data_IF_550606760074
#
_entry.id   IF_550606760074
#
_cell.length_a   1.000
_cell.length_b   1.000
_cell.length_c   1.000
_cell.angle_alpha   90.00
_cell.angle_beta   90.00
_cell.angle_gamma   90.00
#
_symmetry.space_group_name_H-M   'P 1'
#
loop_
_entity.id
_entity.type
_entity.pdbx_description
1 polymer ?
#
# COMPACT_ATOMS: atom_id res chain seq x y z
N UNK A 1 22.87 26.10 30.71
CA UNK A 1 22.22 27.52 29.81
C UNK A 1 20.74 27.19 29.36
N UNK A 2 19.98 27.90 29.69
CA UNK A 2 18.23 27.47 29.35
C UNK A 2 18.69 28.65 27.97
N UNK A 3 17.75 28.25 26.46
CA UNK A 3 17.45 29.38 25.59
C UNK A 3 16.56 29.52 25.28
N UNK A 4 15.74 30.90 25.37
CA UNK A 4 14.52 31.25 25.39
C UNK A 4 13.53 30.00 24.87
N UNK A 5 13.57 29.37 26.58
CA UNK A 5 12.38 28.06 26.38
C UNK A 5 12.44 27.43 25.38
N UNK A 6 13.16 27.11 24.64
CA UNK A 6 13.40 25.70 23.82
C UNK A 6 14.04 24.73 24.45
N UNK A 7 14.88 24.75 25.23
CA UNK A 7 15.28 23.79 26.41
C UNK A 7 14.13 23.46 27.33
N UNK A 8 13.23 23.63 27.27
CA UNK A 8 12.28 23.22 28.79
C UNK A 8 11.72 22.18 28.86
N UNK A 9 11.86 21.42 30.53
CA UNK A 9 11.90 19.92 30.74
C UNK A 9 13.06 18.91 30.46
N UNK A 10 12.23 18.13 29.17
CA UNK A 10 13.12 17.18 28.42
C UNK A 10 13.32 17.46 27.19
N UNK A 11 12.70 18.73 26.40
CA UNK A 11 13.71 19.48 25.47
C UNK A 11 14.86 19.61 25.25
N UNK A 12 15.18 19.26 23.87
CA UNK A 12 16.78 19.43 23.30
C UNK A 12 16.50 19.82 22.24
N UNK A 13 17.53 21.23 21.91
CA UNK A 13 17.91 21.85 20.79
C UNK A 13 18.83 20.80 20.49
N UNK A 14 18.93 20.76 19.17
CA UNK A 14 19.68 20.69 18.08
C UNK A 14 20.09 21.55 17.09
N UNK A 15 21.54 21.82 16.95
CA UNK A 15 21.53 22.52 15.73
C UNK A 15 21.33 21.73 14.52
N UNK A 16 21.35 22.68 13.10
CA UNK A 16 20.94 22.39 12.25
C UNK A 16 21.87 21.81 11.24
N UNK A 17 23.04 22.01 11.62
CA UNK A 17 24.70 21.71 11.05
C UNK A 17 24.50 20.26 11.55
N UNK A 18 23.71 19.38 12.48
CA UNK A 18 23.74 17.95 12.64
C UNK A 18 23.01 17.55 11.36
N UNK A 19 22.05 18.23 10.01
CA UNK A 19 21.64 17.81 9.11
C UNK A 19 22.14 17.77 8.21
N UNK A 20 22.90 18.90 8.11
CA UNK A 20 23.78 19.00 6.70
C UNK A 20 24.99 18.52 7.05
N UNK A 21 25.63 17.61 7.82
CA UNK A 21 26.54 16.98 8.23
C UNK A 21 26.05 15.30 8.08
N UNK A 22 24.91 14.65 7.99
CA UNK A 22 24.21 13.66 8.21
C UNK A 22 24.48 13.03 9.13
N UNK A 23 24.56 13.51 10.18
CA UNK A 23 24.77 12.86 11.56
C UNK A 23 24.02 12.66 12.33
N UNK A 24 23.08 12.43 11.99
CA UNK A 24 21.76 12.03 12.61
C UNK A 24 20.80 11.01 11.46
N UNK A 25 21.84 11.00 10.70
CA UNK A 25 20.49 10.16 9.36
C UNK A 25 20.79 8.79 9.75
N UNK A 26 20.02 7.81 9.40
CA UNK A 26 19.74 6.09 9.28
C UNK A 26 18.77 5.47 8.59
N UNK A 27 19.29 4.62 8.36
CA UNK A 27 18.43 3.43 7.44
C UNK A 27 17.34 2.77 7.98
N UNK A 28 15.96 2.81 7.52
CA UNK A 28 15.05 1.66 8.28
C UNK A 28 14.84 0.75 7.29
N UNK A 29 14.99 -0.16 7.02
CA UNK A 29 14.43 -1.17 6.41
C UNK A 29 13.21 -2.53 7.22
N UNK A 30 11.99 -2.36 6.32
CA UNK A 30 10.85 -3.38 6.40
C UNK A 30 10.48 -4.02 5.66
N UNK A 31 10.10 -5.07 6.46
CA UNK A 31 9.66 -6.24 5.76
C UNK A 31 7.82 -6.38 6.06
N UNK A 32 7.55 -6.01 4.57
CA UNK A 32 5.46 -6.83 4.15
C UNK A 32 5.92 -7.80 3.85
N UNK A 33 4.43 -8.42 4.09
CA UNK A 33 4.45 -10.06 3.56
C UNK A 33 2.79 -9.65 3.31
N UNK A 34 2.62 -10.64 2.52
CA UNK A 34 1.20 -10.77 2.14
C UNK A 34 1.42 -12.42 1.59
N UNK A 35 0.21 -13.14 2.19
CA UNK A 35 -0.15 -14.76 1.50
C UNK A 35 -0.74 -15.05 0.91
N UNK A 36 -0.84 -15.32 -0.31
CA UNK A 36 -2.47 -15.91 -0.80
C UNK A 36 -2.69 -17.39 -0.20
N UNK A 37 -4.48 -17.92 -0.55
CA UNK A 37 -4.69 -18.76 0.23
C UNK A 37 -5.63 -19.18 -1.15
N UNK A 38 -5.77 -20.62 -0.68
CA UNK A 38 -6.68 -21.22 -1.62
C UNK A 38 -8.38 -20.77 -0.52
N UNK A 39 -9.22 -20.32 -1.35
CA UNK A 39 -10.56 -20.24 -0.88
C UNK A 39 -11.50 -21.22 -1.16
N UNK A 40 -12.84 -21.48 -0.87
CA UNK A 40 -13.86 -21.82 -1.53
C UNK A 40 -14.47 -21.66 -2.76
N UNK A 41 -14.34 -20.48 -3.10
CA UNK A 41 -14.32 -19.81 -4.13
C UNK A 41 -13.43 -19.63 -5.30
N UNK A 42 -12.38 -20.14 -4.94
CA UNK A 42 -11.01 -20.51 -5.84
C UNK A 42 -9.48 -19.83 -5.13
N UNK A 43 -8.59 -20.33 -5.78
CA UNK A 43 -7.40 -19.81 -5.55
C UNK A 43 -6.82 -18.04 -5.47
N UNK A 44 -6.75 -17.61 -4.88
CA UNK A 44 -6.03 -16.21 -4.69
C UNK A 44 -4.70 -16.21 -5.80
N UNK A 45 -5.10 -15.29 -6.64
CA UNK A 45 -3.78 -14.77 -7.90
C UNK A 45 -3.33 -13.68 -7.55
N UNK A 46 -1.40 -13.93 -7.63
CA UNK A 46 -1.13 -12.55 -7.78
C UNK A 46 -1.17 -12.31 -8.95
N UNK A 47 -1.53 -11.06 -9.69
CA UNK A 47 -1.52 -10.26 -10.64
C UNK A 47 -1.50 -9.07 -10.58
N UNK A 48 -0.73 -8.01 -12.02
CA UNK A 48 -0.95 -6.88 -12.30
C UNK A 48 -2.15 -6.19 -12.98
N UNK A 49 -3.17 -7.62 -13.43
CA UNK A 49 -4.54 -7.07 -14.18
C UNK A 49 -4.99 -6.92 -12.37
N UNK A 50 -5.44 -5.33 -12.30
CA UNK A 50 -6.49 -5.16 -11.20
C UNK A 50 -7.56 -4.57 -12.15
N UNK A 51 -8.97 -5.00 -11.90
CA UNK A 51 -9.60 -4.21 -12.73
C UNK A 51 -10.46 -3.48 -11.73
N UNK A 52 -11.21 -2.30 -12.17
CA UNK A 52 -11.42 -0.62 -11.69
C UNK A 52 -10.08 0.05 -11.10
N UNK A 53 -9.29 -0.37 -11.16
CA UNK A 53 -7.42 0.17 -10.42
C UNK A 53 -7.09 1.40 -11.70
N UNK A 54 -6.88 2.35 -11.68
CA UNK A 54 -5.82 3.19 -12.68
C UNK A 54 -4.71 2.66 -12.90
N UNK A 55 -4.81 2.83 -14.37
CA UNK A 55 -2.74 2.57 -14.41
C UNK A 55 -1.59 3.15 -13.73
N UNK A 56 -2.21 4.24 -13.01
CA UNK A 56 -1.17 5.31 -12.49
C UNK A 56 -0.38 4.23 -11.29
N UNK A 57 -1.18 3.37 -10.72
CA UNK A 57 -1.06 2.76 -9.54
C UNK A 57 0.18 1.34 -9.70
N UNK A 58 -0.70 0.76 -11.21
CA UNK A 58 0.08 -0.59 -11.58
C UNK A 58 1.21 0.12 -12.64
N UNK A 59 1.53 0.97 -12.75
CA UNK A 59 2.88 1.27 -13.26
C UNK A 59 3.97 0.81 -12.64
N UNK A 60 4.04 0.60 -11.98
CA UNK A 60 5.27 0.04 -10.58
C UNK A 60 5.51 -1.04 -10.55
N UNK A 61 4.41 -2.09 -10.83
CA UNK A 61 4.23 -3.18 -10.83
C UNK A 61 5.17 -3.90 -12.07
N UNK A 62 6.13 -4.99 -11.41
CA UNK A 62 6.22 -5.82 -13.13
C UNK A 62 5.34 -6.93 -13.35
N UNK A 63 5.43 -7.99 -14.49
CA UNK A 63 4.49 -8.81 -15.12
C UNK A 63 3.97 -9.69 -14.50
N UNK A 64 4.42 -9.94 -13.16
CA UNK A 64 3.99 -10.99 -12.17
C UNK A 64 3.12 -10.27 -10.61
N UNK A 65 2.71 -8.93 -11.37
CA UNK A 65 1.95 -8.58 -9.82
C UNK A 65 2.71 -7.41 -8.98
N UNK A 66 4.09 -7.71 -8.94
CA UNK A 66 4.97 -7.19 -7.76
C UNK A 66 5.87 -6.13 -7.96
N UNK A 67 6.06 -5.25 -7.06
CA UNK A 67 6.97 -4.01 -7.27
C UNK A 67 8.30 -4.13 -7.92
N UNK A 68 8.99 -3.62 -8.76
CA UNK A 68 10.10 -3.77 -9.18
C UNK A 68 11.03 -2.86 -8.61
N UNK A 69 12.09 -3.74 -7.92
CA UNK A 69 13.44 -3.59 -7.44
C UNK A 69 13.82 -1.87 -7.91
N UNK A 70 14.11 -1.40 -7.32
CA UNK A 70 14.26 0.40 -7.26
C UNK A 70 13.66 1.48 -7.33
N UNK A 71 11.97 1.28 -7.01
CA UNK A 71 11.19 1.73 -7.33
C UNK A 71 10.95 2.51 -6.26
N UNK A 72 11.12 3.70 -6.79
CA UNK A 72 10.49 4.55 -5.73
C UNK A 72 9.14 4.68 -5.37
N UNK A 73 8.61 4.35 -3.76
CA UNK A 73 6.97 3.91 -3.25
C UNK A 73 6.23 4.83 -2.22
N UNK A 74 5.58 5.35 -2.85
CA UNK A 74 4.71 6.08 -1.61
C UNK A 74 3.59 5.47 -1.19
N UNK A 75 2.94 6.11 0.37
CA UNK A 75 2.09 6.20 1.33
C UNK A 75 0.89 5.85 0.05
N UNK A 76 0.45 4.36 0.20
CA UNK A 76 -1.05 4.23 -1.16
C UNK A 76 -0.48 3.38 -2.30
N UNK A 77 0.83 2.92 -2.43
CA UNK A 77 1.19 2.32 -3.64
C UNK A 77 1.20 0.89 -3.37
N UNK A 78 1.09 0.38 -4.34
CA UNK A 78 0.90 -1.28 -4.25
C UNK A 78 2.16 -1.54 -4.87
N UNK A 79 2.36 -2.63 -3.60
CA UNK A 79 3.70 -3.27 -3.00
C UNK A 79 3.23 -5.03 -4.18
N UNK A 80 2.30 -5.25 -3.60
CA UNK A 80 1.72 -6.73 -4.74
C UNK A 80 0.40 -6.78 -4.85
N UNK A 81 0.32 -7.00 -6.06
CA UNK A 81 -1.07 -6.79 -6.91
C UNK A 81 -1.58 -8.57 -6.51
N UNK A 82 -3.12 -8.28 -5.68
CA UNK A 82 -3.58 -9.83 -5.16
C UNK A 82 -4.91 -9.45 -5.57
N UNK A 83 -5.85 -10.17 -6.15
CA UNK A 83 -7.28 -10.62 -6.36
C UNK A 83 -7.54 -11.95 -5.68
N UNK A 84 -8.59 -11.58 -5.39
CA UNK A 84 -9.11 -12.79 -4.09
C UNK A 84 -10.87 -12.71 -4.84
N UNK A 85 -11.08 -14.02 -5.33
CA UNK A 85 -12.21 -14.10 -6.36
C UNK A 85 -13.34 -14.63 -5.17
N UNK A 86 -14.09 -13.99 -5.38
CA UNK A 86 -15.50 -14.08 -4.79
C UNK A 86 -16.91 -14.55 -5.45
N UNK A 87 -17.90 -14.62 -4.52
CA UNK A 87 -19.16 -15.51 -5.10
C UNK A 87 -19.55 -13.79 -6.05
N UNK A 88 -20.72 -13.89 -6.91
CA UNK A 88 -21.41 -13.37 -7.63
C UNK A 88 -22.50 -12.99 -6.74
N UNK A 89 -22.15 -12.17 -5.47
CA UNK A 89 -23.10 -11.18 -4.87
C UNK A 89 -23.48 -10.05 -5.76
N UNK A 90 -24.02 -10.36 -6.86
CA UNK A 90 -24.95 -9.54 -7.71
C UNK A 90 -25.92 -8.72 -7.12
N UNK A 91 -26.10 -7.55 -6.49
CA UNK A 91 -27.54 -7.17 -6.27
C UNK A 91 -28.24 -6.88 -7.08
N UNK A 92 -29.51 -7.00 -7.39
CA UNK A 92 -30.38 -6.49 -8.64
C UNK A 92 -30.30 -4.56 -8.84
N UNK A 93 -29.63 -3.76 -7.94
CA UNK A 93 -29.24 -2.64 -8.18
C UNK A 93 -27.84 -2.78 -8.90
N UNK A 94 -26.68 -3.80 -8.48
CA UNK A 94 -25.59 -3.35 -9.29
C UNK A 94 -25.84 -4.20 -10.32
N UNK A 95 -26.45 -5.16 -10.78
CA UNK A 95 -27.25 -5.86 -12.17
C UNK A 95 -27.45 -4.58 -12.74
N UNK A 96 -28.10 -3.46 -12.52
CA UNK A 96 -28.60 -2.42 -13.12
C UNK A 96 -27.43 -1.55 -13.13
N UNK A 97 -26.90 -1.28 -12.70
CA UNK A 97 -25.63 -0.45 -12.39
C UNK A 97 -24.90 -0.43 -13.69
N UNK A 98 -24.44 -2.13 -13.63
CA UNK A 98 -23.58 -2.43 -14.37
C UNK A 98 -24.22 -2.49 -16.26
N UNK A 99 -25.08 -2.40 -16.17
CA UNK A 99 -26.18 -2.66 -17.75
C UNK A 99 -25.92 -1.40 -17.85
N UNK A 100 -26.44 -0.30 -17.13
CA UNK A 100 -26.37 1.27 -17.15
C UNK A 100 -24.54 2.05 -18.08
N UNK A 101 -23.82 1.48 -17.07
CA UNK A 101 -22.53 2.00 -17.07
C UNK A 101 -21.39 1.08 -18.19
N UNK A 102 -22.29 0.13 -19.20
CA UNK A 102 -21.46 -1.20 -19.56
C UNK A 102 -20.25 -1.37 -18.80
N UNK A 103 -20.21 -1.74 -17.36
CA UNK A 103 -18.96 -2.15 -16.67
C UNK A 103 -19.62 -3.63 -16.38
N UNK A 104 -18.78 -4.56 -16.42
CA UNK A 104 -18.24 -5.86 -15.74
C UNK A 104 -18.57 -5.39 -14.50
N UNK A 105 -19.51 -5.83 -13.37
CA UNK A 105 -19.42 -5.92 -12.07
C UNK A 105 -17.93 -7.13 -11.70
N UNK A 106 -17.16 -6.77 -11.41
CA UNK A 106 -15.77 -8.17 -11.50
C UNK A 106 -16.01 -9.12 -10.37
N UNK A 107 -16.13 -10.52 -10.93
CA UNK A 107 -16.18 -11.64 -9.67
C UNK A 107 -14.85 -11.23 -8.95
N UNK A 108 -13.78 -10.44 -8.85
CA UNK A 108 -12.74 -10.33 -8.23
C UNK A 108 -12.96 -9.16 -7.41
N UNK A 109 -12.42 -9.52 -5.98
CA UNK A 109 -12.14 -8.27 -5.35
C UNK A 109 -10.38 -8.18 -5.22
N UNK A 110 -10.71 -6.87 -5.39
CA UNK A 110 -8.67 -6.71 -4.98
C UNK A 110 -8.64 -6.70 -3.17
N UNK A 111 -7.61 -7.73 -3.65
CA UNK A 111 -6.93 -7.55 -2.21
C UNK A 111 -5.78 -7.96 -2.10
N UNK A 112 -5.09 -6.53 -2.84
CA UNK A 112 -3.29 -5.57 -3.05
C UNK A 112 -2.74 -5.87 -1.69
N UNK A 113 -1.41 -5.94 -1.56
CA UNK A 113 -0.46 -5.10 -0.31
C UNK A 113 -0.45 -3.75 -0.78
N UNK A 114 -0.91 -2.66 0.20
CA UNK A 114 -0.37 -1.69 -0.62
C UNK A 114 0.58 -0.77 0.72
N UNK A 115 1.22 0.10 0.55
CA UNK A 115 2.24 1.20 1.54
C UNK A 115 1.53 1.57 2.28
N UNK A 116 1.37 1.56 3.68
CA UNK A 116 0.47 1.41 4.42
C UNK A 116 0.79 3.47 5.04
N UNK A 117 -0.42 3.90 4.88
CA UNK A 117 -0.52 5.71 5.17
C UNK A 117 0.32 6.34 6.59
N UNK A 118 -0.34 5.31 7.41
CA UNK A 118 0.09 5.43 8.99
C UNK A 118 1.69 4.61 9.59
N UNK A 119 2.43 4.76 10.02
CA UNK A 119 3.13 3.88 11.24
C UNK A 119 2.57 3.29 11.59
N UNK A 120 1.80 2.08 12.05
CA UNK A 120 1.31 1.48 12.58
C UNK A 120 3.07 0.74 13.22
N UNK A 121 2.99 0.89 14.40
CA UNK A 121 4.09 0.41 15.51
C UNK A 121 3.53 -0.65 15.55
N UNK A 122 4.62 -1.47 15.32
CA UNK A 122 3.81 -3.39 15.31
C UNK A 122 4.24 -2.81 16.83
N UNK A 123 3.54 -3.83 17.16
CA UNK A 123 3.89 -4.38 18.91
C UNK A 123 4.29 -5.69 18.59
N UNK A 124 5.90 -5.52 19.14
CA UNK A 124 5.87 -7.10 19.71
C UNK A 124 5.25 -7.85 20.49
#
# INVERSE_FOLDING_TARGET
>A
MPWEGYNFEDAVLISERLIYEDILTSFHIRRYEIKTYVTNQGPERITKEIPHLETHFLRKLDRNGIVMLGSWVETGDILVGKLTPTEDESFPEDTLLGAILGMDLSTAKETSLRLPYRWKRSRY
#
